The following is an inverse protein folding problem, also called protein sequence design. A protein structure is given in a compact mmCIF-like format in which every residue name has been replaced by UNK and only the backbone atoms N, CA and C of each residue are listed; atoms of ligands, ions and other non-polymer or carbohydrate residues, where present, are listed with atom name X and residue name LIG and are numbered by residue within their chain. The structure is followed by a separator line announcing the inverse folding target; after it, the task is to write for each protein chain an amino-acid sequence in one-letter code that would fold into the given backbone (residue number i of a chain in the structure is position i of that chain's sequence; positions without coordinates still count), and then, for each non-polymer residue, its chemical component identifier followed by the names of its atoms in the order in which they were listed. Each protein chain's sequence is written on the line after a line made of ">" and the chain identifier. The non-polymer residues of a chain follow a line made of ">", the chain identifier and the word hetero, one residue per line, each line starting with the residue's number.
data_IF_942491546497
#
_entry.id   IF_942491546497
#
_cell.length_a   1.000
_cell.length_b   1.000
_cell.length_c   1.000
_cell.angle_alpha   90.00
_cell.angle_beta   90.00
_cell.angle_gamma   90.00
#
_symmetry.space_group_name_H-M   'P 1'
#
loop_
_entity.id
_entity.type
_entity.pdbx_description
1 polymer ?
#
# COMPACT_ATOMS: atom_id res chain seq x y z
N UNK A 1 -15.21 67.10 -2.93
CA UNK A 1 -14.82 66.25 -1.16
C UNK A 1 -15.58 65.37 -1.87
N UNK A 2 -14.99 64.06 -1.24
CA UNK A 2 -15.52 62.81 -0.87
C UNK A 2 -14.71 61.44 -1.69
N UNK A 3 -13.48 61.86 -2.16
CA UNK A 3 -12.92 60.42 -2.35
C UNK A 3 -12.01 59.85 -1.61
N UNK A 4 -11.43 60.40 -0.25
CA UNK A 4 -11.05 60.02 0.67
C UNK A 4 -11.19 58.84 2.01
N UNK A 5 -12.85 58.84 1.79
CA UNK A 5 -13.55 58.02 2.90
C UNK A 5 -13.98 56.53 2.67
N UNK A 6 -14.23 56.27 1.40
CA UNK A 6 -14.26 54.69 1.16
C UNK A 6 -12.78 53.82 1.09
N UNK A 7 -11.66 54.53 0.75
CA UNK A 7 -10.02 54.24 0.26
C UNK A 7 -9.46 53.77 2.04
N UNK A 8 -9.70 54.44 2.44
CA UNK A 8 -10.00 54.29 4.47
C UNK A 8 -10.69 53.68 4.87
N UNK A 9 -11.85 53.18 4.56
CA UNK A 9 -12.51 51.98 5.27
C UNK A 9 -11.83 50.91 4.76
N UNK A 10 -11.79 50.38 3.25
CA UNK A 10 -10.64 49.35 2.79
C UNK A 10 -9.49 49.20 3.06
N UNK A 11 -9.17 50.31 3.82
CA UNK A 11 -7.94 50.01 4.28
C UNK A 11 -7.98 49.21 6.10
N UNK A 12 -8.60 50.11 6.65
CA UNK A 12 -9.01 49.82 7.99
C UNK A 12 -9.59 48.27 7.89
N UNK A 13 -10.78 47.52 6.99
CA UNK A 13 -11.02 46.31 6.51
C UNK A 13 -9.64 45.18 6.64
N UNK A 14 -8.96 45.73 5.50
CA UNK A 14 -7.88 44.98 4.80
C UNK A 14 -6.54 44.45 6.38
N UNK A 15 -6.85 45.78 7.13
CA UNK A 15 -5.67 45.38 8.11
C UNK A 15 -6.69 44.89 9.53
N UNK A 16 -7.57 45.02 9.57
CA UNK A 16 -8.57 43.98 10.87
C UNK A 16 -8.41 42.46 10.17
N UNK A 17 -8.57 42.07 8.66
CA UNK A 17 -8.46 40.94 8.25
C UNK A 17 -7.52 40.28 8.16
N UNK A 18 -6.35 40.90 8.51
CA UNK A 18 -5.28 39.98 8.21
C UNK A 18 -4.28 39.46 9.38
N UNK A 19 -5.01 39.75 10.55
CA UNK A 19 -4.90 38.33 11.80
C UNK A 19 -5.51 37.41 11.27
N UNK A 20 -6.57 37.44 10.84
CA UNK A 20 -7.41 36.48 10.54
C UNK A 20 -6.91 35.24 9.59
N UNK A 21 -6.51 36.17 8.52
CA UNK A 21 -5.55 35.40 7.56
C UNK A 21 -4.33 35.02 8.22
N UNK A 22 -3.65 35.02 8.66
CA UNK A 22 -2.45 34.56 9.67
C UNK A 22 -2.58 33.43 10.42
N UNK A 23 -3.84 33.26 10.85
CA UNK A 23 -4.46 32.14 11.98
C UNK A 23 -4.97 31.02 11.15
N UNK A 24 -5.65 31.85 9.50
CA UNK A 24 -6.23 30.96 8.86
C UNK A 24 -5.07 30.19 8.54
N UNK A 25 -3.81 30.65 7.54
CA UNK A 25 -2.60 30.04 7.31
C UNK A 25 -1.86 29.42 7.62
N UNK A 26 -1.76 29.14 8.97
CA UNK A 26 -1.53 28.23 9.52
C UNK A 26 -1.64 26.16 10.07
N UNK A 27 -2.39 26.00 8.31
CA UNK A 27 -2.79 24.65 8.22
C UNK A 27 -1.85 24.05 9.08
N UNK A 28 -2.11 23.05 10.01
CA UNK A 28 -2.01 22.75 11.01
C UNK A 28 -1.11 21.44 10.10
N UNK A 29 -0.04 21.01 9.61
CA UNK A 29 0.41 20.00 8.61
C UNK A 29 0.35 18.78 9.76
N UNK A 30 -0.83 17.54 9.02
CA UNK A 30 -0.03 16.51 9.92
C UNK A 30 1.34 16.25 10.00
N UNK A 31 1.72 15.77 11.54
CA UNK A 31 2.86 15.39 11.87
C UNK A 31 3.27 14.22 11.04
N UNK A 32 4.72 14.16 10.21
CA UNK A 32 4.84 12.91 9.90
C UNK A 32 4.83 11.28 10.29
N UNK A 33 5.12 11.49 11.55
CA UNK A 33 4.51 10.04 12.33
C UNK A 33 3.15 10.09 12.19
N UNK A 34 2.15 10.76 12.75
CA UNK A 34 1.00 10.44 12.42
C UNK A 34 0.54 9.79 11.16
N UNK A 35 0.98 10.02 9.85
CA UNK A 35 0.61 9.57 8.97
C UNK A 35 1.70 8.25 8.39
N UNK A 36 2.67 8.16 8.80
CA UNK A 36 3.14 6.55 9.27
C UNK A 36 2.59 5.78 10.44
N UNK A 37 2.09 6.27 11.57
CA UNK A 37 1.03 5.61 12.48
C UNK A 37 0.09 4.77 11.69
N UNK A 38 -0.75 5.56 10.80
CA UNK A 38 -1.57 5.10 10.04
C UNK A 38 -1.32 4.11 8.25
N UNK A 39 -0.75 4.76 8.16
CA UNK A 39 -0.41 3.83 7.03
C UNK A 39 0.73 2.57 7.40
N UNK A 40 1.60 2.17 8.65
CA UNK A 40 1.86 0.98 9.40
C UNK A 40 0.74 0.12 9.54
N UNK A 41 -0.53 1.06 10.26
CA UNK A 41 -1.63 0.14 10.84
C UNK A 41 -2.11 -0.52 9.54
N UNK A 42 -2.51 0.25 8.56
CA UNK A 42 -2.73 0.06 6.86
C UNK A 42 -1.91 -1.27 6.37
N UNK A 43 -1.19 -1.21 5.86
CA UNK A 43 0.13 -2.53 6.30
C UNK A 43 0.07 -3.47 6.86
N UNK A 44 0.11 -3.22 7.87
CA UNK A 44 -0.03 -4.39 8.88
C UNK A 44 -1.31 -5.14 8.91
N UNK A 45 -2.75 -4.69 8.72
CA UNK A 45 -3.76 -5.37 8.07
C UNK A 45 -3.42 -6.03 6.90
N UNK A 46 -3.31 -5.44 5.80
CA UNK A 46 -2.89 -6.29 4.94
C UNK A 46 -2.10 -7.58 4.74
N UNK A 47 -0.97 -7.31 5.62
CA UNK A 47 -0.56 -8.73 5.45
C UNK A 47 -1.49 -9.63 6.56
N UNK A 48 -1.61 -9.19 7.36
CA UNK A 48 -2.11 -9.85 8.08
C UNK A 48 -3.65 -10.79 7.29
N UNK A 49 -4.24 -10.02 6.80
CA UNK A 49 -5.06 -10.80 5.74
C UNK A 49 -4.78 -11.64 4.51
N UNK A 50 -3.50 -11.19 4.16
CA UNK A 50 -2.50 -12.08 3.30
C UNK A 50 -1.91 -12.74 3.66
N UNK A 51 -1.52 -13.51 5.16
CA UNK A 51 -1.48 -14.70 6.24
C UNK A 51 -2.97 -15.51 6.22
N UNK A 52 -3.71 -15.05 6.68
CA UNK A 52 -5.34 -15.55 7.36
C UNK A 52 -5.81 -16.18 5.83
N UNK A 53 -5.87 -15.18 4.55
CA UNK A 53 -6.49 -15.50 3.59
C UNK A 53 -5.73 -17.23 2.85
N UNK A 54 -4.51 -16.85 2.77
CA UNK A 54 -3.43 -18.10 1.96
C UNK A 54 -3.69 -19.49 2.74
N UNK A 55 -4.13 -19.26 4.64
CA UNK A 55 -3.52 -20.26 5.59
C UNK A 55 -5.65 -20.97 5.22
N UNK A 56 -6.38 -19.97 5.29
CA UNK A 56 -7.63 -20.48 4.40
C UNK A 56 -7.91 -21.19 3.84
N UNK A 57 -7.07 -21.02 2.26
CA UNK A 57 -7.46 -21.40 1.28
C UNK A 57 -6.46 -22.94 1.33
N UNK A 58 -5.49 -22.63 1.86
CA UNK A 58 -4.59 -24.44 2.57
C UNK A 58 -5.46 -25.29 3.05
N UNK A 59 -5.97 -24.75 4.22
CA UNK A 59 -7.06 -25.47 4.85
C UNK A 59 -8.62 -26.14 4.31
N UNK A 60 -8.99 -25.28 3.28
CA UNK A 60 -10.34 -25.45 2.82
C UNK A 60 -9.90 -26.10 1.29
N UNK A 61 -9.07 -26.21 0.52
CA UNK A 61 -8.69 -26.70 -0.72
C UNK A 61 -7.08 -27.84 -1.08
N UNK A 62 -6.87 -27.61 0.49
CA UNK A 62 -5.30 -28.60 -0.32
C UNK A 62 -5.47 -29.83 0.86
N UNK A 63 -4.89 -30.61 0.28
CA UNK A 63 -5.37 -31.62 1.06
C UNK A 63 -3.94 -32.14 1.83
N UNK A 64 -3.60 -32.30 2.91
CA UNK A 64 -1.72 -32.40 3.39
C UNK A 64 -1.19 -33.23 2.52
N UNK A 65 -2.03 -34.61 1.64
CA UNK A 65 -0.93 -35.06 1.28
C UNK A 65 -0.73 -34.52 -0.51
N UNK A 66 -1.21 -33.54 -0.89
CA UNK A 66 -1.48 -32.54 -1.93
C UNK A 66 -0.25 -31.80 -1.71
N UNK A 67 -0.30 -30.89 -0.25
CA UNK A 67 1.02 -29.91 -0.11
C UNK A 67 2.11 -29.42 -0.35
N UNK A 68 2.58 -30.73 -0.52
CA UNK A 68 4.39 -30.80 -1.37
C UNK A 68 4.03 -30.91 -2.91
N UNK A 69 2.97 -31.37 -3.47
CA UNK A 69 2.93 -31.04 -4.90
C UNK A 69 2.40 -29.22 -5.48
N UNK A 70 1.39 -28.95 -4.49
CA UNK A 70 0.60 -27.34 -4.57
C UNK A 70 2.03 -26.48 -4.33
N UNK A 71 2.96 -26.82 -3.49
CA UNK A 71 4.11 -26.17 -3.00
C UNK A 71 4.66 -26.02 -3.96
N UNK A 72 5.63 -27.15 -4.91
CA UNK A 72 6.37 -27.51 -5.73
C UNK A 72 5.53 -26.65 -6.93
N UNK A 73 4.45 -26.98 -7.42
CA UNK A 73 3.92 -26.10 -8.28
C UNK A 73 4.02 -24.81 -8.54
N UNK A 74 3.46 -24.13 -7.20
CA UNK A 74 3.15 -23.11 -7.37
C UNK A 74 4.67 -22.07 -6.81
N UNK A 75 5.14 -22.94 -6.16
CA UNK A 75 7.30 -22.73 -6.36
C UNK A 75 7.40 -21.75 -8.00
N UNK A 76 6.73 -22.44 -8.74
CA UNK A 76 7.55 -21.92 -10.20
C UNK A 76 6.29 -21.03 -10.44
N UNK A 77 4.92 -20.55 -9.64
CA UNK A 77 4.71 -19.39 -10.37
C UNK A 77 5.65 -17.70 -9.64
N UNK A 78 6.22 -17.34 -10.39
CA UNK A 78 6.94 -15.85 -10.37
C UNK A 78 6.46 -15.03 -10.38
N UNK A 79 6.04 -14.61 -8.81
CA UNK A 79 6.18 -13.18 -8.19
C UNK A 79 6.43 -11.88 -9.17
N UNK A 80 6.37 -11.21 -9.77
CA UNK A 80 6.94 -9.93 -10.37
C UNK A 80 7.76 -9.56 -9.69
N UNK A 81 6.95 -8.89 -7.99
CA UNK A 81 8.08 -8.46 -7.39
C UNK A 81 9.45 -9.54 -6.90
N UNK A 82 9.84 -10.97 -7.28
CA UNK A 82 11.19 -11.45 -7.33
C UNK A 82 12.25 -10.64 -7.62
N UNK A 83 11.89 -9.89 -8.98
CA UNK A 83 12.93 -8.80 -8.99
C UNK A 83 13.59 -7.76 -8.09
N UNK A 84 12.52 -7.50 -7.79
CA UNK A 84 12.32 -6.46 -6.44
C UNK A 84 13.55 -7.30 -5.34
N UNK A 85 14.39 -6.56 -5.03
CA UNK A 85 15.52 -6.90 -3.82
C UNK A 85 14.53 -7.31 -2.71
N UNK A 86 14.84 -8.71 -1.98
CA UNK A 86 13.67 -8.40 -0.90
C UNK A 86 14.56 -8.39 0.33
N UNK A 87 13.99 -7.58 1.92
CA UNK A 87 14.81 -7.32 2.84
C UNK A 87 15.90 -8.51 3.29
N UNK A 88 15.34 -9.81 2.91
CA UNK A 88 16.58 -11.12 3.37
C UNK A 88 18.22 -10.46 2.44
N UNK A 89 18.22 -9.93 1.85
CA UNK A 89 19.40 -8.77 1.68
C UNK A 89 19.65 -7.82 2.49
N UNK A 90 20.01 -8.16 3.45
CA UNK A 90 19.96 -6.14 4.48
C UNK A 90 20.88 -5.17 3.87
N UNK A 91 21.47 -5.76 3.28
CA UNK A 91 23.15 -4.68 2.76
C UNK A 91 22.06 -4.22 1.56
N UNK A 92 21.57 -4.90 0.72
CA UNK A 92 21.03 -4.02 -0.84
C UNK A 92 19.55 -3.30 -0.47
N UNK A 93 18.89 -3.71 0.75
CA UNK A 93 17.21 -3.07 1.02
C UNK A 93 18.07 -1.69 1.69
N UNK A 94 19.20 -1.96 2.65
CA UNK A 94 19.49 -0.96 3.42
C UNK A 94 19.92 0.40 2.47
N UNK A 95 20.78 0.19 1.33
CA UNK A 95 21.39 0.94 0.55
C UNK A 95 20.37 1.93 -0.17
N UNK A 96 19.22 1.28 -0.45
CA UNK A 96 18.22 1.99 -0.79
C UNK A 96 17.13 3.23 -0.41
N UNK A 97 17.05 4.15 -1.03
CA UNK A 97 16.63 5.73 -0.50
C UNK A 97 14.77 5.27 0.22
N UNK A 98 14.77 6.69 0.84
CA UNK A 98 13.48 6.32 1.40
C UNK A 98 12.09 6.74 0.31
N UNK A 99 12.90 7.25 -0.87
CA UNK A 99 12.05 7.45 -1.76
C UNK A 99 11.27 6.21 -2.44
N UNK A 100 13.04 5.57 -2.64
CA UNK A 100 12.87 4.47 -3.89
C UNK A 100 11.97 3.13 -2.81
N UNK A 101 12.09 3.16 -1.63
CA UNK A 101 11.39 1.80 -0.94
C UNK A 101 9.86 2.32 -0.87
N UNK A 102 9.59 3.80 -0.81
CA UNK A 102 8.18 4.09 -1.21
C UNK A 102 7.91 3.50 -2.69
N UNK A 103 8.15 4.35 -3.22
CA UNK A 103 7.89 3.36 -4.95
C UNK A 103 7.92 2.25 -5.10
N UNK A 104 8.81 1.69 -4.31
CA UNK A 104 8.41 0.20 -4.52
C UNK A 104 7.59 -0.44 -4.15
N UNK A 105 6.93 -0.04 -2.57
CA UNK A 105 5.70 -0.08 -1.91
C UNK A 105 4.53 0.03 -2.52
N UNK A 106 4.68 1.54 -3.43
CA UNK A 106 2.99 1.89 -4.04
C UNK A 106 3.03 0.81 -5.23
N UNK A 107 4.08 0.70 -5.98
CA UNK A 107 4.14 -0.66 -7.02
C UNK A 107 3.64 -1.72 -7.06
N UNK A 108 4.18 -2.41 -5.64
CA UNK A 108 3.30 -3.24 -5.01
C UNK A 108 1.98 -2.93 -4.80
N UNK A 109 1.80 -2.07 -4.08
CA UNK A 109 -0.16 -2.31 -3.69
C UNK A 109 -0.75 -2.03 -4.81
N UNK A 110 -0.38 -1.04 -5.93
CA UNK A 110 -0.88 -0.77 -7.26
C UNK A 110 -1.19 -2.41 -7.81
N UNK A 111 -0.37 -2.93 -8.04
CA UNK A 111 -0.35 -4.29 -8.71
C UNK A 111 -1.68 -5.56 -8.22
N UNK A 112 -2.02 -4.99 -7.30
CA UNK A 112 -2.76 -5.83 -6.27
C UNK A 112 -4.83 -5.93 -6.77
N UNK A 113 -4.44 -4.14 -6.39
CA UNK A 113 -6.06 -3.19 -6.49
C UNK A 113 -6.95 -4.00 -7.59
N UNK A 114 -6.40 -4.47 -8.13
CA UNK A 114 -7.47 -5.18 -9.54
C UNK A 114 -7.96 -6.78 -8.93
N UNK A 115 -6.94 -7.71 -8.68
CA UNK A 115 -7.16 -9.15 -8.26
C UNK A 115 -7.34 -9.17 -6.48
N UNK A 116 -7.28 -8.21 -5.34
CA UNK A 116 -8.06 -8.18 -4.49
C UNK A 116 -9.17 -7.94 -4.59
N UNK A 117 -10.12 -7.35 -5.35
CA UNK A 117 -11.64 -7.04 -5.37
C UNK A 117 -11.84 -8.98 -5.55
N UNK A 118 -11.80 -9.72 -6.22
CA UNK A 118 -12.34 -11.10 -6.16
C UNK A 118 -11.75 -12.23 -5.08
N UNK A 119 -10.68 -11.78 -4.30
CA UNK A 119 -10.54 -12.27 -3.61
C UNK A 119 -11.26 -13.16 -2.18
N UNK A 120 -12.55 -12.38 -2.24
CA UNK A 120 -13.58 -13.49 -0.93
C UNK A 120 -14.34 -14.40 -1.99
N UNK A 121 -14.48 -14.22 -3.64
CA UNK A 121 -15.03 -15.04 -4.36
C UNK A 121 -14.71 -16.33 -4.61
N UNK A 122 -13.57 -16.20 -4.31
CA UNK A 122 -12.66 -17.56 -4.68
C UNK A 122 -13.06 -18.40 -3.17
N UNK A 123 -13.44 -18.13 -2.22
CA UNK A 123 -14.41 -18.94 -1.27
C UNK A 123 -15.88 -19.33 -1.59
N UNK A 124 -16.56 -18.16 -1.85
CA UNK A 124 -17.91 -18.34 -2.06
C UNK A 124 -18.33 -18.71 -3.13
N UNK A 125 -17.69 -19.26 -3.99
CA UNK A 125 -17.98 -19.74 -5.71
C UNK A 125 -18.80 -18.85 -6.05
N UNK A 126 -19.14 -17.45 -5.67
CA UNK A 126 -20.31 -16.23 -6.35
C UNK A 126 -19.37 -15.25 -6.62
N UNK A 127 -19.76 -15.22 -7.72
CA UNK A 127 -19.47 -13.81 -8.96
C UNK A 127 -20.56 -12.67 -8.43
N UNK A 128 -21.75 -12.80 -7.57
CA UNK A 128 -21.74 -12.41 -7.04
C UNK A 128 -22.19 -10.98 -5.60
N UNK A 129 -20.80 -11.37 -5.50
CA UNK A 129 -20.32 -10.66 -3.94
C UNK A 129 -19.94 -9.38 -4.97
N UNK A 130 -20.29 -8.37 -5.16
CA UNK A 130 -20.39 -7.42 -6.16
C UNK A 130 -18.73 -6.32 -5.35
N UNK A 131 -18.08 -6.27 -6.44
CA UNK A 131 -16.69 -6.32 -6.07
C UNK A 131 -16.49 -4.56 -6.30
N UNK A 132 -16.76 -3.87 -5.88
CA UNK A 132 -16.64 -2.46 -6.10
C UNK A 132 -16.51 -1.88 -4.74
N UNK A 133 -16.26 -2.46 -3.69
CA UNK A 133 -17.04 -1.80 -2.15
C UNK A 133 -16.46 -3.51 -1.16
N UNK A 134 -15.65 -3.87 -1.75
CA UNK A 134 -14.91 -4.55 -0.96
C UNK A 134 -14.07 -4.02 -0.05
N UNK A 135 -14.37 -4.26 1.15
CA UNK A 135 -13.16 -4.20 2.25
C UNK A 135 -11.76 -4.41 2.22
N UNK A 136 -11.70 -5.25 1.43
CA UNK A 136 -10.27 -5.57 0.93
C UNK A 136 -9.45 -4.53 0.25
N UNK A 137 -10.45 -4.20 -0.69
CA UNK A 137 -9.88 -3.49 -1.86
C UNK A 137 -9.78 -2.10 -1.27
N UNK A 138 -10.71 -1.43 -0.41
CA UNK A 138 -10.73 -0.32 0.44
C UNK A 138 -9.17 -0.09 1.41
N UNK A 139 -9.33 -1.13 2.47
CA UNK A 139 -7.71 -1.26 2.91
C UNK A 139 -6.32 -0.80 2.14
N UNK A 140 -6.16 -1.52 0.79
CA UNK A 140 -5.64 -1.94 0.29
C UNK A 140 -5.35 0.08 -0.54
N UNK A 141 -6.63 0.22 -1.17
CA UNK A 141 -6.88 1.63 -1.45
C UNK A 141 -5.95 3.18 -0.55
N UNK A 142 -6.86 3.01 0.66
CA UNK A 142 -6.21 3.92 1.55
C UNK A 142 -4.91 3.55 1.82
N UNK A 143 -4.28 2.39 1.51
CA UNK A 143 -2.63 2.24 1.88
C UNK A 143 -2.27 3.16 0.60
N UNK A 144 -2.15 2.58 -0.60
CA UNK A 144 -1.92 3.35 -1.83
C UNK A 144 -2.27 4.93 -1.76
N UNK A 145 -3.09 5.95 -0.82
CA UNK A 145 -2.93 6.67 -0.43
C UNK A 145 -2.25 7.68 0.34
N UNK A 146 -1.93 6.24 1.64
CA UNK A 146 -1.01 7.06 2.70
C UNK A 146 0.40 6.74 1.94
N UNK A 147 0.67 5.57 1.06
CA UNK A 147 2.13 5.80 0.91
C UNK A 147 2.58 7.08 -0.32
N UNK A 148 1.26 7.69 -1.22
CA UNK A 148 1.65 8.92 -2.01
C UNK A 148 1.40 9.65 -1.07
N UNK A 149 0.81 10.19 0.09
CA UNK A 149 1.22 11.39 1.14
C UNK A 149 2.35 11.51 1.60
N UNK A 150 2.96 10.08 2.39
CA UNK A 150 4.57 9.92 2.33
C UNK A 150 5.61 10.11 1.39
N UNK A 151 5.03 10.39 0.06
CA UNK A 151 5.83 10.72 -0.63
C UNK A 151 6.24 11.69 -1.22
N UNK A 152 4.82 12.27 -1.07
CA UNK A 152 4.75 13.61 -1.18
C UNK A 152 5.43 15.37 0.01
N UNK A 153 5.78 14.26 0.92
CA UNK A 153 5.90 14.91 2.44
C UNK A 153 7.11 14.30 2.59
N UNK A 154 8.20 13.62 1.64
CA UNK A 154 9.76 13.04 1.63
C UNK A 154 10.27 13.33 0.79
N UNK A 155 10.05 13.96 -0.35
CA UNK A 155 10.93 14.01 -1.66
C UNK A 155 11.34 15.19 -1.58
N UNK A 156 12.87 14.66 -1.67
CA UNK A 156 13.86 15.71 -1.49
C UNK A 156 14.35 15.77 -3.01
N UNK A 157 14.19 16.04 -4.22
CA UNK A 157 14.36 16.00 -5.06
C UNK A 157 15.36 15.14 -5.96
N UNK A 158 14.66 13.86 -5.16
CA UNK A 158 15.91 12.90 -5.88
C UNK A 158 14.97 12.56 -7.24
N UNK A 159 16.39 12.17 -7.86
CA UNK A 159 16.15 11.83 -9.74
C UNK A 159 14.97 10.92 -9.63
N UNK A 160 13.82 10.80 -10.51
CA UNK A 160 12.79 9.89 -10.86
C UNK A 160 13.88 8.56 -11.36
N UNK A 161 14.45 7.85 -10.44
CA UNK A 161 15.08 6.29 -10.85
C UNK A 161 13.99 5.44 -11.46
N UNK A 162 14.66 5.21 -12.75
CA UNK A 162 13.86 5.05 -14.02
C UNK A 162 12.52 4.49 -13.95
N UNK A 163 11.68 4.36 -15.51
CA UNK A 163 10.63 4.07 -15.30
C UNK A 163 10.18 2.21 -15.04
N UNK A 164 10.16 1.88 -13.66
CA UNK A 164 9.98 0.66 -13.25
C UNK A 164 8.57 -0.14 -14.44
N UNK A 165 8.47 -0.69 -14.87
CA UNK A 165 7.28 -1.26 -15.61
C UNK A 165 6.13 -1.75 -14.52
N UNK A 166 4.95 -0.80 -14.50
CA UNK A 166 4.03 -1.17 -13.54
C UNK A 166 3.51 -2.70 -14.13
N UNK A 167 3.35 -3.90 -13.72
CA UNK A 167 2.96 -4.81 -14.06
C UNK A 167 1.55 -4.98 -13.10
N UNK A 168 0.25 -5.53 -13.32
CA UNK A 168 -0.67 -5.97 -12.28
C UNK A 168 -0.87 -7.48 -12.40
N UNK A 169 -0.92 -7.95 -11.59
CA UNK A 169 -1.19 -9.36 -10.98
C UNK A 169 -2.50 -9.58 -11.71
N UNK A 170 -2.16 -10.59 -12.46
CA UNK A 170 -3.45 -11.74 -12.85
C UNK A 170 -4.86 -11.93 -11.63
N UNK A 171 -5.74 -11.51 -12.60
CA UNK A 171 -7.23 -11.60 -11.04
C UNK A 171 -7.18 -13.31 -10.85
N UNK A 172 -8.05 -13.44 -9.55
CA UNK A 172 -8.19 -14.45 -9.13
C UNK A 172 -9.01 -15.29 -10.40
N UNK A 173 -9.29 -16.98 -9.52
CA UNK A 173 -10.41 -17.49 -11.42
C UNK A 173 -11.23 -18.10 -9.40
N UNK A 174 -12.34 -17.99 -10.16
CA UNK A 174 -13.83 -18.35 -9.00
C UNK A 174 -13.75 -19.70 -9.09
N UNK A 175 -13.54 -20.15 -10.03
CA UNK A 175 -13.87 -21.79 -10.33
C UNK A 175 -12.72 -23.27 -9.21
N UNK A 176 -13.53 -22.97 -7.94
CA UNK A 176 -13.25 -23.80 -6.78
C UNK A 176 -12.83 -25.28 -7.59
N UNK A 177 -13.76 -26.30 -8.40
CA UNK A 177 -13.25 -27.50 -8.81
C UNK A 177 -12.51 -27.82 -9.85
N UNK A 178 -11.88 -26.49 -10.31
CA UNK A 178 -10.70 -26.94 -11.40
C UNK A 178 -9.34 -26.94 -11.00
N UNK A 179 -8.95 -27.76 -10.80
CA UNK A 179 -7.06 -27.84 -10.14
C UNK A 179 -6.43 -26.87 -11.03
N UNK A 180 -6.43 -26.32 -12.19
CA UNK A 180 -5.71 -25.20 -12.47
C UNK A 180 -5.91 -24.46 -11.66
N UNK A 181 -7.12 -23.58 -11.69
CA UNK A 181 -7.65 -22.63 -10.79
C UNK A 181 -7.23 -22.87 -9.25
N UNK A 182 -7.28 -23.71 -8.74
CA UNK A 182 -6.45 -23.73 -7.63
C UNK A 182 -5.17 -23.73 -7.80
N UNK A 183 -4.38 -24.57 -8.34
CA UNK A 183 -3.16 -23.78 -8.90
C UNK A 183 -2.86 -22.26 -8.80
N UNK A 184 -3.06 -21.81 -10.12
CA UNK A 184 -3.53 -20.39 -10.16
C UNK A 184 -3.86 -19.68 -8.82
N UNK A 185 -4.92 -19.82 -8.26
CA UNK A 185 -5.22 -19.24 -7.30
C UNK A 185 -3.86 -19.33 -5.82
N UNK A 186 -3.83 -20.45 -5.37
CA UNK A 186 -2.67 -20.71 -4.31
C UNK A 186 -1.20 -20.14 -5.09
N UNK A 187 -0.87 -19.65 -6.32
CA UNK A 187 0.18 -19.39 -6.29
C UNK A 187 -0.30 -17.44 -6.40
N UNK A 188 -0.96 -16.70 -6.48
CA UNK A 188 -1.55 -15.51 -6.42
C UNK A 188 -1.54 -15.20 -4.95
N UNK A 189 -2.22 -15.99 -3.97
CA UNK A 189 -2.08 -15.85 -2.34
C UNK A 189 -0.56 -15.66 -2.00
N UNK A 190 0.17 -16.69 -2.54
CA UNK A 190 1.79 -17.06 -2.07
C UNK A 190 2.26 -15.79 -2.31
N UNK A 191 2.50 -14.96 -3.91
CA UNK A 191 2.93 -14.21 -3.91
C UNK A 191 1.77 -12.53 -3.20
N UNK A 192 0.77 -12.42 -2.78
CA UNK A 192 0.06 -11.72 -1.94
C UNK A 192 0.86 -11.71 -0.84
N UNK A 193 0.76 -12.61 -0.45
CA UNK A 193 1.39 -12.42 1.52
C UNK A 193 2.97 -12.31 1.21
N UNK A 194 3.54 -12.89 0.25
CA UNK A 194 5.02 -12.11 -0.07
C UNK A 194 5.54 -10.50 -0.70
N UNK A 195 4.48 -9.99 -1.36
CA UNK A 195 4.41 -8.71 -1.26
C UNK A 195 3.86 -7.65 -0.40
N UNK A 196 2.72 -8.25 0.74
CA UNK A 196 2.23 -7.05 1.56
C UNK A 196 3.09 -7.35 2.78
N UNK A 197 4.30 -8.68 2.97
CA UNK A 197 5.01 -8.38 4.12
C UNK A 197 6.33 -7.62 3.30
N UNK A 198 6.26 -7.49 1.90
CA UNK A 198 7.39 -5.95 1.57
C UNK A 198 7.59 -4.74 2.08
N UNK A 199 6.07 -4.60 1.62
CA UNK A 199 5.19 -3.25 2.01
C UNK A 199 5.14 -3.12 2.91
N UNK A 200 4.78 -3.86 4.38
CA UNK A 200 5.08 -3.82 5.17
C UNK A 200 6.08 -3.44 6.09
N UNK A 201 7.53 -3.94 5.30
CA UNK A 201 9.04 -3.74 5.69
C UNK A 201 9.69 -2.93 5.28
N UNK A 202 9.20 -2.65 3.69
CA UNK A 202 9.50 -1.09 3.31
C UNK A 202 9.52 -0.16 4.31
N UNK A 203 7.77 -0.19 4.14
CA UNK A 203 7.80 1.49 5.08
C UNK A 203 7.79 1.06 6.36
N UNK A 204 8.10 -0.09 7.45
CA UNK A 204 8.91 0.27 8.45
C UNK A 204 10.31 0.63 8.46
N UNK A 205 11.05 0.29 7.32
CA UNK A 205 12.37 0.82 7.39
C UNK A 205 12.79 2.56 7.16
N UNK A 206 11.08 3.33 6.75
CA UNK A 206 11.28 3.79 6.21
C UNK A 206 10.93 4.92 7.51
N UNK A 207 10.01 4.92 8.17
CA UNK A 207 9.55 4.91 9.15
C UNK A 207 10.84 5.17 9.89
N UNK A 208 11.42 4.20 10.87
CA UNK A 208 12.66 3.98 11.52
C UNK A 208 13.45 5.10 11.13
N UNK A 209 14.11 5.26 9.89
CA UNK A 209 15.01 6.49 9.17
C UNK A 209 14.13 7.84 9.59
N UNK A 210 12.91 8.25 9.21
CA UNK A 210 12.18 9.09 9.12
C UNK A 210 11.77 9.76 10.28
N UNK A 211 11.82 9.00 11.05
CA UNK A 211 10.63 9.72 12.74
C UNK A 211 11.55 9.19 13.81
N UNK A 212 11.99 10.15 14.71
CA UNK A 212 12.41 9.92 15.78
C UNK A 212 12.01 9.26 16.97
N UNK A 213 12.93 8.02 17.56
CA UNK A 213 12.02 7.16 18.35
C UNK A 213 11.33 6.40 17.91
N UNK A 214 10.71 6.17 17.00
CA UNK A 214 9.86 5.33 15.92
C UNK A 214 10.12 3.72 16.04
N UNK A 215 11.48 3.89 16.37
CA UNK A 215 12.17 2.25 16.20
C UNK A 215 13.11 2.49 17.43
N UNK A 216 13.20 1.30 18.15
CA UNK A 216 14.03 1.05 19.02
C UNK A 216 15.72 0.80 18.42
N UNK A 217 16.21 1.66 19.10
CA UNK A 217 17.72 1.57 18.72
C UNK A 217 18.42 2.42 19.87
#
# INVERSE_FOLDING_TARGET
>A
MAAGSQTSLLLAFALLCLPWLQEAGAVQTVPLSRLFDHAMLQAHRAHQLAIDTYQEFEDAYISKDQKYSFLHGSQTSFCFSDSIPTPSNMEETQQKSNSELLRLSLLLIESWLEPVRLLRSIFTNNLVYDTSDSNDYHLLKDLEEGIQTLMGRLEDGSPRTGQILKQTYSKFDTNSHNHDALLKNYGLLYCFRKDMDKVETFLRIVQCRSVEGSCGF
#
